data_IF_695896467638
#
_entry.id   IF_695896467638
#
_cell.length_a   1.000
_cell.length_b   1.000
_cell.length_c   1.000
_cell.angle_alpha   90.00
_cell.angle_beta   90.00
_cell.angle_gamma   90.00
#
_symmetry.space_group_name_H-M   'P 1'
#
loop_
_entity.id
_entity.type
_entity.pdbx_description
1 polymer ?
#
# COMPACT_ATOMS: atom_id res chain seq x y z
N UNK A 1 -33.93 -11.96 51.45
CA UNK A 1 -34.68 -12.49 50.46
C UNK A 1 -35.94 -11.33 50.13
N UNK A 2 -35.46 -11.18 49.05
CA UNK A 2 -36.38 -10.22 47.92
C UNK A 2 -36.60 -8.74 48.29
N UNK A 3 -36.63 -7.46 47.73
CA UNK A 3 -36.73 -7.71 46.21
C UNK A 3 -36.04 -6.11 45.43
N UNK A 4 -35.29 -6.48 44.53
CA UNK A 4 -34.63 -5.14 44.10
C UNK A 4 -35.05 -5.26 42.21
N UNK A 5 -35.05 -3.95 41.95
CA UNK A 5 -36.05 -4.00 40.72
C UNK A 5 -37.32 -3.68 40.49
N UNK A 6 -38.06 -2.39 41.00
CA UNK A 6 -39.25 -1.95 40.65
C UNK A 6 -38.39 -1.31 39.13
N UNK A 7 -38.94 -1.45 38.16
CA UNK A 7 -38.33 -1.09 36.55
C UNK A 7 -38.48 0.90 36.69
N UNK A 8 -37.74 1.31 35.99
CA UNK A 8 -38.04 2.76 35.89
C UNK A 8 -36.59 2.88 34.17
N UNK A 9 -37.19 2.45 33.57
CA UNK A 9 -36.49 2.76 32.20
C UNK A 9 -37.29 3.81 31.72
N UNK A 10 -35.46 5.08 32.05
CA UNK A 10 -36.08 6.13 30.84
C UNK A 10 -35.63 6.34 29.41
N UNK A 11 -37.05 5.31 28.97
CA UNK A 11 -36.53 5.59 27.65
C UNK A 11 -36.67 6.98 26.72
N UNK A 12 -35.63 7.66 26.54
CA UNK A 12 -35.72 8.54 25.83
C UNK A 12 -34.91 9.21 25.28
N UNK A 13 -34.34 9.49 23.85
CA UNK A 13 -33.16 9.92 23.00
C UNK A 13 -32.43 11.11 23.22
N UNK A 14 -32.57 11.76 24.43
CA UNK A 14 -32.00 12.41 24.86
C UNK A 14 -32.23 12.68 26.46
N UNK A 15 -32.07 11.56 27.02
CA UNK A 15 -32.22 11.76 28.63
C UNK A 15 -30.81 11.44 28.98
N UNK A 16 -29.63 12.93 29.31
CA UNK A 16 -28.56 13.41 29.13
C UNK A 16 -27.61 12.89 30.31
N UNK A 17 -26.90 12.54 29.50
CA UNK A 17 -25.45 13.36 29.66
C UNK A 17 -24.23 12.76 29.83
N UNK A 18 -23.44 12.13 29.87
CA UNK A 18 -21.91 11.38 30.53
C UNK A 18 -21.25 12.39 31.53
N UNK A 19 -21.53 11.72 32.86
CA UNK A 19 -21.55 12.72 34.19
C UNK A 19 -19.48 13.00 34.53
N UNK A 20 -19.11 12.57 33.22
CA UNK A 20 -17.31 12.21 33.35
C UNK A 20 -16.57 13.75 33.01
N UNK A 21 -15.87 14.17 33.85
CA UNK A 21 -15.27 15.22 33.60
C UNK A 21 -13.86 15.08 32.45
N UNK A 22 -13.90 16.07 31.57
CA UNK A 22 -13.18 16.12 30.69
C UNK A 22 -11.88 16.36 31.16
N UNK A 23 -10.80 15.61 31.12
CA UNK A 23 -9.32 15.57 32.13
C UNK A 23 -8.34 14.44 32.33
N UNK A 24 -7.14 14.37 31.62
CA UNK A 24 -6.17 15.25 31.77
C UNK A 24 -5.12 15.11 30.41
N UNK A 25 -4.22 16.16 30.50
CA UNK A 25 -3.58 16.24 29.69
C UNK A 25 -2.79 15.02 28.93
N UNK A 26 -2.82 14.34 27.93
CA UNK A 26 -1.55 13.81 27.17
C UNK A 26 -0.24 13.66 27.71
N UNK A 27 0.53 12.67 28.17
CA UNK A 27 1.93 12.75 28.41
C UNK A 27 2.66 12.47 27.01
N UNK A 28 3.58 13.01 26.93
CA UNK A 28 4.48 12.89 25.92
C UNK A 28 4.89 11.16 25.39
N UNK A 29 4.76 11.12 23.53
CA UNK A 29 5.08 10.07 23.47
C UNK A 29 6.41 9.46 23.67
N UNK A 30 6.91 7.97 23.90
CA UNK A 30 7.80 7.70 23.37
C UNK A 30 7.57 6.31 22.69
N UNK A 31 8.44 6.49 21.14
CA UNK A 31 8.40 5.37 20.55
C UNK A 31 8.60 4.10 20.66
N UNK A 32 7.77 3.35 20.51
CA UNK A 32 8.15 1.74 20.23
C UNK A 32 7.50 1.15 18.92
N UNK A 33 7.79 0.25 18.18
CA UNK A 33 7.22 -0.31 17.15
C UNK A 33 6.95 -1.72 17.70
N UNK A 34 6.17 -2.46 17.81
CA UNK A 34 5.72 -3.77 18.10
C UNK A 34 4.98 -4.18 16.64
N UNK A 35 5.05 -4.83 16.06
CA UNK A 35 4.20 -5.37 14.55
C UNK A 35 3.69 -6.60 15.12
N UNK A 36 2.81 -6.37 15.95
CA UNK A 36 1.87 -8.09 15.75
C UNK A 36 1.42 -8.69 14.69
N UNK A 37 1.67 -9.51 13.91
CA UNK A 37 1.75 -10.16 12.68
C UNK A 37 0.30 -10.88 13.63
N UNK A 38 -1.12 -10.54 12.58
CA UNK A 38 -2.27 -11.40 12.89
C UNK A 38 -2.19 -12.23 11.93
N UNK A 39 -1.66 -13.83 12.42
CA UNK A 39 -1.68 -14.83 11.64
C UNK A 39 -3.57 -15.52 11.68
N UNK A 40 -3.60 -16.22 10.57
CA UNK A 40 -5.14 -16.79 10.13
C UNK A 40 -6.06 -16.25 9.12
N UNK A 41 -6.65 -17.38 8.75
CA UNK A 41 -6.82 -18.22 8.06
C UNK A 41 -6.72 -18.37 6.59
N UNK A 42 -6.21 -19.68 5.78
CA UNK A 42 -6.20 -20.19 4.70
C UNK A 42 -7.79 -20.16 4.07
N UNK A 43 -7.28 -19.01 3.23
CA UNK A 43 -9.23 -18.74 1.87
C UNK A 43 -8.57 -18.55 0.87
N UNK A 44 -8.36 -19.41 -0.12
CA UNK A 44 -8.21 -19.60 -1.36
C UNK A 44 -8.34 -18.42 -2.31
N UNK A 45 -7.13 -17.79 -3.03
CA UNK A 45 -7.23 -17.03 -4.17
C UNK A 45 -8.13 -17.33 -5.35
N UNK A 46 -9.45 -16.73 -5.12
CA UNK A 46 -10.25 -16.96 -6.55
C UNK A 46 -9.73 -14.62 -6.77
N UNK A 47 -9.99 -14.79 -8.05
CA UNK A 47 -9.92 -13.85 -9.41
C UNK A 47 -10.99 -12.65 -8.86
N UNK A 48 -10.45 -11.56 -8.47
CA UNK A 48 -11.77 -10.28 -7.99
C UNK A 48 -12.95 -10.07 -9.24
N UNK A 49 -12.33 -10.72 -10.66
CA UNK A 49 -13.13 -9.93 -11.61
C UNK A 49 -14.26 -9.82 -12.57
N UNK A 50 -14.70 -11.29 -12.34
CA UNK A 50 -15.64 -11.73 -13.47
C UNK A 50 -17.12 -11.85 -13.03
N UNK A 51 -17.76 -11.54 -11.99
CA UNK A 51 -19.25 -11.21 -11.72
C UNK A 51 -20.18 -9.99 -12.04
N UNK A 52 -20.96 -10.07 -12.68
CA UNK A 52 -21.99 -8.89 -12.96
C UNK A 52 -22.83 -8.91 -11.42
N UNK A 53 -22.65 -7.48 -10.63
CA UNK A 53 -23.41 -7.30 -9.30
C UNK A 53 -24.77 -7.44 -9.64
N UNK A 54 -25.41 -8.67 -9.14
CA UNK A 54 -26.42 -8.93 -8.66
C UNK A 54 -27.27 -7.86 -7.59
N UNK A 55 -28.17 -7.12 -7.44
CA UNK A 55 -28.72 -6.35 -6.46
C UNK A 55 -29.76 -7.25 -5.59
N UNK A 56 -28.91 -7.68 -4.39
CA UNK A 56 -29.53 -8.74 -3.42
C UNK A 56 -29.63 -7.78 -2.55
N UNK A 57 -30.37 -6.80 -1.70
CA UNK A 57 -30.19 -6.10 -0.50
C UNK A 57 -31.16 -6.72 0.31
N UNK A 58 -29.73 -6.67 1.53
CA UNK A 58 -29.64 -6.81 2.67
C UNK A 58 -28.84 -6.14 3.32
N UNK A 59 -29.71 -5.23 4.22
CA UNK A 59 -29.43 -3.72 5.42
C UNK A 59 -28.70 -3.75 5.84
N UNK A 60 -26.95 -3.55 5.76
CA UNK A 60 -26.42 -2.55 6.83
C UNK A 60 -25.66 -1.49 6.14
N UNK A 61 -26.66 -0.14 6.03
CA UNK A 61 -25.61 0.94 5.16
C UNK A 61 -24.90 0.65 4.09
N UNK A 62 -25.35 0.44 3.02
CA UNK A 62 -24.46 0.46 1.43
C UNK A 62 -24.14 1.62 1.77
N UNK A 63 -22.68 2.47 1.74
CA UNK A 63 -22.38 3.90 1.44
C UNK A 63 -23.03 3.80 -0.15
N UNK A 64 -23.30 4.87 -0.76
CA UNK A 64 -23.72 5.66 -1.88
C UNK A 64 -22.68 5.12 -2.71
N UNK A 65 -23.03 3.86 -3.99
CA UNK A 65 -21.87 3.78 -5.15
C UNK A 65 -21.28 4.83 -5.64
N UNK A 66 -19.87 4.77 -5.77
CA UNK A 66 -19.37 5.98 -6.62
C UNK A 66 -20.01 6.13 -7.77
N UNK A 67 -20.12 7.37 -8.67
CA UNK A 67 -20.67 7.72 -9.67
C UNK A 67 -19.14 7.29 -10.77
N UNK A 68 -19.81 7.44 -11.84
CA UNK A 68 -18.60 6.47 -13.16
C UNK A 68 -17.71 7.86 -13.20
N UNK A 69 -18.12 9.05 -12.93
CA UNK A 69 -16.43 9.86 -13.17
C UNK A 69 -15.91 9.64 -12.11
N UNK A 70 -16.07 9.49 -11.12
CA UNK A 70 -15.23 9.17 -9.47
C UNK A 70 -14.53 8.24 -10.06
N UNK A 71 -15.22 6.90 -10.11
CA UNK A 71 -14.16 5.37 -11.02
C UNK A 71 -13.51 5.75 -12.33
N UNK A 72 -13.71 6.83 -12.94
CA UNK A 72 -12.97 6.74 -14.23
C UNK A 72 -11.79 8.20 -13.66
N UNK A 73 -11.81 8.70 -12.55
CA UNK A 73 -10.68 9.29 -12.15
C UNK A 73 -9.86 8.61 -11.03
N UNK A 74 -10.36 7.30 -10.35
CA UNK A 74 -9.48 6.38 -9.75
C UNK A 74 -8.87 5.37 -10.84
N UNK A 75 -9.57 4.92 -11.82
CA UNK A 75 -9.19 4.27 -13.23
C UNK A 75 -7.99 4.73 -13.45
N UNK A 76 -8.15 6.13 -14.40
CA UNK A 76 -6.58 7.07 -14.63
C UNK A 76 -5.82 7.17 -14.11
N UNK A 77 -6.21 7.65 -12.35
CA UNK A 77 -4.98 7.76 -11.61
C UNK A 77 -4.52 6.50 -11.65
N UNK A 78 -4.96 4.79 -11.44
CA UNK A 78 -4.14 3.81 -11.31
C UNK A 78 -3.45 3.27 -12.87
N UNK A 79 -3.55 4.30 -13.90
CA UNK A 79 -2.79 3.60 -15.18
C UNK A 79 -1.95 5.27 -14.99
N UNK A 80 -2.04 5.93 -14.43
CA UNK A 80 -0.86 7.02 -14.51
C UNK A 80 0.39 6.46 -13.68
N UNK A 81 0.15 6.27 -12.13
CA UNK A 81 0.90 5.37 -11.39
C UNK A 81 1.55 4.74 -11.96
N UNK A 82 0.65 3.32 -12.51
CA UNK A 82 1.74 2.34 -13.13
C UNK A 82 2.48 2.84 -14.45
N UNK A 83 2.06 3.63 -15.08
CA UNK A 83 3.23 4.30 -16.35
C UNK A 83 4.51 5.00 -15.73
N UNK A 84 4.26 5.87 -14.51
CA UNK A 84 5.28 6.30 -13.33
C UNK A 84 5.95 5.27 -13.26
N UNK A 85 5.47 4.08 -12.30
CA UNK A 85 6.25 3.16 -11.93
C UNK A 85 7.49 2.25 -12.59
N UNK A 86 6.58 1.92 -14.20
CA UNK A 86 7.42 1.14 -15.41
C UNK A 86 8.35 2.07 -16.06
N UNK A 87 8.43 3.44 -15.91
CA UNK A 87 9.18 4.60 -16.13
C UNK A 87 10.46 4.46 -15.43
N UNK A 88 9.98 4.46 -14.05
CA UNK A 88 11.10 4.37 -13.22
C UNK A 88 11.89 3.24 -12.49
N UNK A 89 11.14 1.73 -13.32
CA UNK A 89 11.49 0.38 -13.35
C UNK A 89 12.84 0.57 -14.64
N UNK A 90 12.32 0.84 -15.51
CA UNK A 90 13.66 1.30 -17.39
C UNK A 90 14.35 2.45 -16.93
N UNK A 91 14.65 3.40 -16.19
CA UNK A 91 14.93 4.32 -16.06
C UNK A 91 16.52 3.65 -15.60
N UNK A 92 17.27 3.13 -15.66
CA UNK A 92 18.52 2.84 -15.20
C UNK A 92 19.51 4.22 -15.10
N UNK A 93 19.96 4.32 -14.31
CA UNK A 93 20.85 5.68 -14.17
C UNK A 93 21.82 5.71 -15.08
N UNK A 94 22.11 6.50 -16.23
CA UNK A 94 22.91 6.20 -17.38
C UNK A 94 24.14 6.92 -17.00
N UNK A 95 24.93 6.98 -15.55
CA UNK A 95 26.15 7.75 -15.53
C UNK A 95 27.46 6.81 -15.58
N UNK A 96 27.41 6.37 -17.06
CA UNK A 96 28.73 5.91 -17.63
C UNK A 96 29.91 6.55 -17.75
N UNK A 97 30.83 6.50 -16.98
CA UNK A 97 32.37 7.15 -17.42
C UNK A 97 32.55 7.09 -19.07
N UNK A 98 32.51 8.92 -19.44
CA UNK A 98 32.96 8.66 -20.75
C UNK A 98 34.00 7.85 -21.45
N UNK A 99 35.46 7.69 -19.60
CA UNK A 99 36.37 7.07 -20.38
C UNK A 99 36.80 5.25 -19.98
N UNK A 100 35.63 4.76 -19.50
CA UNK A 100 35.64 3.55 -19.45
C UNK A 100 35.97 2.24 -20.54
N UNK A 101 35.22 2.51 -21.38
CA UNK A 101 35.96 1.73 -23.14
C UNK A 101 37.32 1.79 -23.23
N UNK A 102 37.89 3.10 -23.00
CA UNK A 102 39.48 2.85 -22.99
C UNK A 102 40.02 2.44 -21.95
N UNK A 103 39.70 2.68 -20.60
CA UNK A 103 40.02 1.65 -19.36
C UNK A 103 40.41 -0.11 -19.63
N UNK A 104 39.00 -0.19 -20.21
CA UNK A 104 38.78 -1.81 -20.30
C UNK A 104 39.51 -2.04 -22.02
N UNK A 105 39.75 -1.42 -22.85
CA UNK A 105 40.18 -1.69 -24.09
C UNK A 105 41.96 -1.79 -23.96
N UNK A 106 42.01 -0.67 -23.08
CA UNK A 106 43.85 -0.78 -22.97
C UNK A 106 44.06 -1.77 -22.35
N UNK A 107 43.84 -2.83 -21.76
CA UNK A 107 43.97 -4.03 -20.78
C UNK A 107 44.77 -4.77 -21.76
N UNK A 108 45.97 -5.02 -22.08
CA UNK A 108 46.83 -5.79 -23.24
C UNK A 108 46.57 -7.22 -22.30
N UNK A 109 46.29 -7.60 -21.63
CA UNK A 109 46.53 -8.81 -20.74
C UNK A 109 45.36 -10.09 -21.46
N UNK A 110 44.20 -9.67 -21.92
CA UNK A 110 43.19 -10.31 -22.36
C UNK A 110 42.80 -10.46 -24.24
N UNK A 111 41.77 -11.70 -24.08
CA UNK A 111 41.20 -11.18 -25.77
C UNK A 111 40.89 -9.78 -25.75
N UNK A 112 40.26 -9.37 -27.21
CA UNK A 112 39.50 -8.78 -27.36
C UNK A 112 38.36 -8.88 -26.81
N UNK A 113 37.64 -10.24 -27.14
CA UNK A 113 36.56 -11.25 -26.82
C UNK A 113 35.94 -10.97 -25.44
N UNK A 114 36.71 -11.15 -24.68
CA UNK A 114 36.99 -11.28 -23.20
C UNK A 114 36.70 -9.40 -22.58
N UNK A 115 37.46 -8.61 -23.33
CA UNK A 115 37.09 -7.44 -22.79
C UNK A 115 35.91 -6.53 -23.64
N UNK A 116 35.22 -7.17 -24.39
CA UNK A 116 33.94 -6.76 -24.59
C UNK A 116 33.05 -7.57 -23.79
N UNK A 117 32.91 -8.21 -23.50
CA UNK A 117 32.37 -9.57 -22.59
C UNK A 117 32.14 -8.20 -20.73
N UNK A 118 33.72 -8.52 -20.51
CA UNK A 118 33.49 -7.41 -19.40
C UNK A 118 33.07 -6.26 -19.51
N UNK A 119 33.34 -5.14 -20.32
CA UNK A 119 32.74 -4.39 -20.77
C UNK A 119 30.64 -4.65 -20.96
N UNK A 120 30.43 -5.57 -21.16
CA UNK A 120 28.99 -5.34 -21.33
C UNK A 120 28.75 -5.76 -20.05
N UNK A 121 29.45 -6.44 -19.31
CA UNK A 121 29.27 -6.78 -17.55
C UNK A 121 29.23 -5.69 -16.74
N UNK A 122 30.21 -5.10 -17.26
CA UNK A 122 29.73 -3.66 -16.25
C UNK A 122 29.06 -2.68 -16.79
N UNK A 123 28.58 -2.71 -17.72
CA UNK A 123 27.58 -1.39 -18.49
C UNK A 123 26.40 -1.96 -17.77
N UNK A 124 26.36 -3.76 -18.08
CA UNK A 124 24.76 -3.99 -17.47
C UNK A 124 24.42 -4.37 -16.14
N UNK A 125 25.53 -4.39 -15.13
CA UNK A 125 25.76 -4.53 -13.26
C UNK A 125 26.54 -3.23 -12.90
N UNK A 126 25.94 -1.86 -12.86
CA UNK A 126 26.31 -0.80 -12.25
C UNK A 126 26.03 -0.86 -10.92
N UNK A 127 26.67 -0.82 -10.09
CA UNK A 127 26.43 -0.89 -8.53
C UNK A 127 25.83 0.46 -7.77
#
# INVERSE_FOLDING_TARGET
MQHIFSFGLATGKYAMGSGEPLGSSMPDFPATRDVKVIDGPDKHFEKPFDKPFDTVHDRKRKRGGLMEEEINVFCSMTEAVKEVATVIRECKPLDVNPDLYGIVMTQGSFSDEALMAALNHLLNNKA
#
